data_IF_028060325294
#
_entry.id   IF_028060325294
#
_cell.length_a   1.000
_cell.length_b   1.000
_cell.length_c   1.000
_cell.angle_alpha   90.00
_cell.angle_beta   90.00
_cell.angle_gamma   90.00
#
_symmetry.space_group_name_H-M   'P 1'
#
loop_
_entity.id
_entity.type
_entity.pdbx_description
1 polymer ?
#
# COMPACT_ATOMS: atom_id res chain seq x y z
N UNK A 1 30.43 -16.64 -16.75
CA UNK A 1 31.18 -14.81 -16.64
C UNK A 1 30.25 -13.99 -15.17
N UNK A 2 30.64 -13.95 -14.01
CA UNK A 2 29.56 -13.89 -13.33
C UNK A 2 29.17 -12.30 -13.29
N UNK A 3 28.19 -11.35 -12.78
CA UNK A 3 27.70 -10.55 -12.96
C UNK A 3 26.03 -10.08 -12.56
N UNK A 4 25.25 -10.89 -11.87
CA UNK A 4 23.92 -10.01 -11.12
C UNK A 4 22.77 -10.36 -12.21
N UNK A 5 22.52 -11.87 -12.09
CA UNK A 5 20.56 -11.96 -12.25
C UNK A 5 19.67 -11.26 -11.25
N UNK A 6 20.34 -9.80 -10.44
CA UNK A 6 19.32 -9.29 -10.24
C UNK A 6 18.54 -8.49 -11.08
N UNK A 7 18.64 -8.40 -12.06
CA UNK A 7 18.55 -6.43 -12.57
C UNK A 7 16.70 -6.37 -13.32
N UNK A 8 15.95 -7.50 -12.94
CA UNK A 8 14.44 -7.40 -13.28
C UNK A 8 13.22 -7.59 -11.90
N UNK A 9 13.37 -8.95 -11.53
CA UNK A 9 12.55 -9.89 -10.55
C UNK A 9 12.75 -9.15 -9.11
N UNK A 10 14.48 -9.31 -8.98
CA UNK A 10 14.61 -9.42 -7.34
C UNK A 10 14.67 -8.15 -7.21
N UNK A 11 14.84 -6.88 -7.64
CA UNK A 11 14.46 -5.25 -7.61
C UNK A 11 13.12 -4.91 -7.18
N UNK A 12 12.18 -5.71 -8.00
CA UNK A 12 11.12 -5.29 -8.09
C UNK A 12 10.30 -6.37 -6.72
N UNK A 13 10.66 -7.33 -6.31
CA UNK A 13 9.97 -8.41 -4.96
C UNK A 13 10.51 -7.22 -3.93
N UNK A 14 11.74 -6.78 -3.79
CA UNK A 14 12.48 -6.12 -2.63
C UNK A 14 11.60 -4.75 -2.55
N UNK A 15 11.36 -4.02 -3.37
CA UNK A 15 10.02 -2.78 -3.56
C UNK A 15 8.75 -3.19 -3.57
N UNK A 16 8.41 -4.12 -3.85
CA UNK A 16 7.04 -4.60 -4.22
C UNK A 16 6.53 -4.62 -2.07
N UNK A 17 7.58 -5.76 -1.58
CA UNK A 17 7.59 -6.06 -0.28
C UNK A 17 7.69 -4.02 0.36
N UNK A 18 8.30 -3.54 0.07
CA UNK A 18 8.68 -2.23 0.90
C UNK A 18 7.61 -1.32 1.24
N UNK A 19 6.85 -1.61 -0.02
CA UNK A 19 5.69 -0.81 -0.31
C UNK A 19 4.37 -1.26 0.28
N UNK A 20 4.00 -2.45 -0.04
CA UNK A 20 3.39 -3.12 1.01
C UNK A 20 3.14 -2.72 3.11
N UNK A 21 4.22 -2.81 2.62
CA UNK A 21 4.65 -2.70 4.48
C UNK A 21 4.26 -1.27 4.56
N UNK A 22 4.94 -0.39 4.11
CA UNK A 22 4.46 0.76 3.81
C UNK A 22 3.05 1.54 4.00
N UNK A 23 2.72 0.90 2.41
CA UNK A 23 1.08 0.63 2.63
C UNK A 23 0.02 0.39 3.46
N UNK A 24 1.07 -0.87 4.20
CA UNK A 24 -0.30 -0.62 5.50
C UNK A 24 0.19 0.00 6.62
N UNK A 25 1.10 0.27 7.01
CA UNK A 25 1.02 0.99 8.10
C UNK A 25 0.69 2.68 7.68
N UNK A 26 0.40 3.05 6.40
CA UNK A 26 -0.55 4.24 5.91
C UNK A 26 -1.93 4.25 5.90
N UNK A 27 -2.25 2.78 5.90
CA UNK A 27 -3.70 2.21 6.09
C UNK A 27 -4.13 2.33 7.93
N UNK A 28 -3.22 1.72 8.72
CA UNK A 28 -3.47 1.83 10.18
C UNK A 28 -3.19 3.06 10.70
N UNK A 29 -2.70 4.36 10.31
CA UNK A 29 -2.23 5.72 10.17
C UNK A 29 -3.55 6.51 10.00
N UNK A 30 -4.28 6.07 8.48
CA UNK A 30 -5.38 6.46 7.96
C UNK A 30 -6.53 6.18 8.82
N UNK A 31 -6.94 5.06 9.07
CA UNK A 31 -7.65 4.88 10.26
C UNK A 31 -7.48 5.32 11.90
N UNK A 32 -6.47 5.36 12.18
CA UNK A 32 -6.37 6.15 13.31
C UNK A 32 -6.97 7.99 13.35
N UNK A 33 -6.38 8.55 12.26
CA UNK A 33 -6.97 10.27 11.55
C UNK A 33 -8.08 9.94 11.71
N UNK A 34 -8.93 8.92 11.04
CA UNK A 34 -10.61 8.57 10.94
C UNK A 34 -10.91 8.01 12.18
N UNK A 35 -10.60 7.55 13.56
CA UNK A 35 -11.18 7.43 14.43
C UNK A 35 -10.68 8.96 15.89
N UNK A 36 -9.62 9.41 15.48
CA UNK A 36 -9.82 10.43 16.15
C UNK A 36 -10.43 11.55 15.86
N UNK A 37 -10.65 11.86 13.99
CA UNK A 37 -11.46 12.59 13.66
C UNK A 37 -13.13 12.88 14.43
N UNK A 38 -13.18 11.02 14.27
CA UNK A 38 -15.17 10.71 14.97
C UNK A 38 -14.67 11.48 16.52
N UNK A 39 -14.13 11.22 17.22
CA UNK A 39 -13.65 11.25 18.69
C UNK A 39 -13.75 13.29 19.01
N UNK A 40 -13.31 13.88 18.19
CA UNK A 40 -13.16 15.09 18.61
C UNK A 40 -14.07 16.00 17.45
N UNK A 41 -15.32 15.32 16.80
CA UNK A 41 -16.59 15.74 16.58
C UNK A 41 -16.00 16.30 15.07
N UNK A 42 -15.05 15.79 14.19
CA UNK A 42 -14.59 16.78 12.94
C UNK A 42 -16.09 16.27 12.24
N UNK A 43 -16.13 17.60 11.39
CA UNK A 43 -17.34 17.96 10.34
C UNK A 43 -17.77 17.00 9.41
N UNK A 44 -19.10 16.06 9.84
CA UNK A 44 -19.48 15.25 9.07
C UNK A 44 -19.42 14.97 6.91
N UNK A 45 -18.77 16.30 6.28
CA UNK A 45 -18.31 16.79 5.32
C UNK A 45 -16.98 16.19 5.07
N UNK A 46 -16.22 15.80 6.13
CA UNK A 46 -15.04 14.96 6.20
C UNK A 46 -14.68 13.77 5.62
N UNK A 47 -15.55 13.20 6.27
CA UNK A 47 -16.34 11.33 6.59
C UNK A 47 -16.01 11.36 4.93
N UNK A 48 -16.79 11.78 4.27
CA UNK A 48 -16.44 11.23 2.68
C UNK A 48 -14.90 11.04 1.96
N UNK A 49 -14.34 12.58 2.05
CA UNK A 49 -12.79 12.15 1.96
C UNK A 49 -11.89 11.56 2.69
N UNK A 50 -12.47 11.47 3.99
CA UNK A 50 -11.12 10.00 4.86
C UNK A 50 -11.90 9.01 4.12
N UNK A 51 -13.03 8.39 4.04
CA UNK A 51 -13.51 6.83 3.12
C UNK A 51 -13.03 6.58 2.49
N UNK A 52 -12.75 8.06 1.08
CA UNK A 52 -12.01 7.57 -0.39
C UNK A 52 -10.79 7.25 0.01
N UNK A 53 -10.02 7.97 0.86
CA UNK A 53 -8.55 8.02 0.67
C UNK A 53 -8.16 6.71 1.97
N UNK A 54 -9.47 6.03 2.53
CA UNK A 54 -9.01 4.82 3.00
C UNK A 54 -8.82 3.65 2.28
N UNK A 55 -9.88 3.67 1.16
CA UNK A 55 -10.35 3.06 0.19
C UNK A 55 -9.45 2.83 -1.50
N UNK A 56 -8.56 4.22 -1.66
CA UNK A 56 -7.70 4.19 -2.62
C UNK A 56 -6.43 3.72 -1.68
N UNK A 57 -6.04 3.76 -0.21
CA UNK A 57 -5.09 3.16 0.22
C UNK A 57 -5.01 1.82 0.26
N UNK A 58 -6.35 0.79 0.49
CA UNK A 58 -6.64 -0.21 0.16
C UNK A 58 -6.65 -1.13 -1.22
N UNK A 59 -7.15 0.03 -1.81
CA UNK A 59 -6.76 -0.33 -3.48
C UNK A 59 -5.39 -0.77 -4.01
N UNK A 60 -4.29 0.73 -3.64
CA UNK A 60 -3.15 0.62 -3.84
C UNK A 60 -2.34 -0.72 -3.03
N UNK A 61 -2.37 -1.26 -2.52
CA UNK A 61 -2.08 -2.34 -1.25
C UNK A 61 -2.17 -3.63 -2.44
N UNK A 62 -3.35 -3.60 -2.60
CA UNK A 62 -4.25 -4.96 -3.19
C UNK A 62 -3.20 -5.03 -4.51
N UNK A 63 -3.04 -4.06 -5.56
CA UNK A 63 -2.35 -3.88 -6.39
C UNK A 63 -0.87 -4.27 -6.46
N UNK A 64 -0.41 -3.65 -5.56
CA UNK A 64 1.07 -3.48 -4.85
C UNK A 64 1.00 -5.40 -4.55
N UNK A 65 0.06 -5.97 -3.95
CA UNK A 65 0.43 -7.47 -3.37
C UNK A 65 0.13 -8.05 -5.17
N UNK A 66 -0.94 -8.02 -5.93
CA UNK A 66 -0.67 -8.23 -7.09
C UNK A 66 0.70 -8.23 -7.82
N UNK A 67 1.07 -7.58 -7.94
CA UNK A 67 2.32 -6.79 -8.83
C UNK A 67 3.53 -8.10 -8.46
N UNK A 68 3.83 -7.84 -6.73
CA UNK A 68 4.29 -8.58 -5.91
C UNK A 68 4.28 -10.01 -6.46
N UNK A 69 3.03 -10.68 -6.95
CA UNK A 69 2.80 -11.79 -7.13
C UNK A 69 2.79 -12.60 -8.08
N UNK A 70 2.96 -11.51 -9.12
CA UNK A 70 3.36 -11.56 -10.42
C UNK A 70 4.87 -11.58 -10.98
N UNK A 71 5.62 -10.57 -10.16
CA UNK A 71 7.02 -11.04 -10.03
C UNK A 71 7.71 -12.13 -9.60
N UNK A 72 6.87 -13.04 -8.42
CA UNK A 72 6.94 -14.18 -7.71
C UNK A 72 6.72 -15.52 -8.55
N UNK A 73 5.68 -14.94 -9.66
CA UNK A 73 5.39 -16.38 -10.53
C UNK A 73 6.20 -16.26 -11.83
N UNK A 74 6.97 -15.31 -12.10
CA UNK A 74 8.24 -15.30 -12.96
C UNK A 74 7.30 -14.76 -14.23
N UNK A 75 6.35 -13.82 -14.66
CA UNK A 75 5.41 -13.50 -15.50
C UNK A 75 5.92 -12.24 -15.44
N UNK A 76 7.22 -11.91 -15.89
CA UNK A 76 7.79 -10.20 -16.08
C UNK A 76 8.58 -10.72 -17.55
#
# INVERSE_FOLDING_TARGET
GDGLGFRSGALGVVFGIVAIVIGAAILALNFKQVEDGIAYGAPREEEWLAAFGLTVTLVWIYIEMLRLVAILSGDD
#
